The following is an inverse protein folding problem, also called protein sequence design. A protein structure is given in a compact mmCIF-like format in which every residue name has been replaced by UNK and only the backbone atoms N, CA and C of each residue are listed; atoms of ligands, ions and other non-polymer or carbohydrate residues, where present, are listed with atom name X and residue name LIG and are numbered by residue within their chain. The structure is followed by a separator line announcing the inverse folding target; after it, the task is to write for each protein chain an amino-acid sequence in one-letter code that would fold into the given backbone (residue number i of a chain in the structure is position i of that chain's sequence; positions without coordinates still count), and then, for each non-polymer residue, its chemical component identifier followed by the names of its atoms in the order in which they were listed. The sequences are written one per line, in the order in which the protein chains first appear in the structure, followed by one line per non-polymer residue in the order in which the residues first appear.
data_IF_013024784769
#
_entry.id   IF_013024784769
#
_cell.length_a   1.000
_cell.length_b   1.000
_cell.length_c   1.000
_cell.angle_alpha   90.00
_cell.angle_beta   90.00
_cell.angle_gamma   90.00
#
_symmetry.space_group_name_H-M   'P 1'
#
loop_
_entity.id
_entity.type
_entity.pdbx_description
1 polymer ?
#
# COMPACT_ATOMS: atom_id res chain seq x y z
N UNK A 1 -6.54 -6.19 0.05
CA UNK A 1 -5.86 -4.85 0.23
C UNK A 1 -4.86 -5.04 -0.88
N UNK A 2 -4.34 -6.40 -1.27
CA UNK A 2 -3.17 -6.18 -2.16
C UNK A 2 -3.56 -6.48 -3.65
N UNK A 3 -4.78 -6.96 -3.84
CA UNK A 3 -5.81 -6.97 -5.58
C UNK A 3 -6.12 -5.66 -5.45
N UNK A 4 -6.66 -5.18 -4.51
CA UNK A 4 -7.06 -3.67 -4.61
C UNK A 4 -5.92 -2.84 -5.56
N UNK A 5 -5.05 -2.91 -4.98
CA UNK A 5 -3.76 -2.18 -5.08
C UNK A 5 -3.35 -2.50 -6.76
N UNK A 6 -3.44 -4.10 -7.12
CA UNK A 6 -3.33 -4.34 -8.39
C UNK A 6 -4.57 -3.99 -9.41
N UNK A 7 -5.36 -3.63 -9.27
CA UNK A 7 -6.50 -3.76 -10.12
C UNK A 7 -7.31 -2.06 -10.14
N UNK A 8 -6.16 -1.10 -8.80
CA UNK A 8 -6.68 0.28 -8.98
C UNK A 8 -6.44 1.35 -10.37
N UNK A 9 -5.72 0.94 -11.04
CA UNK A 9 -5.50 1.58 -12.31
C UNK A 9 -4.34 2.47 -11.90
N UNK A 10 -4.21 3.02 -10.29
CA UNK A 10 -2.93 3.85 -10.19
C UNK A 10 -1.68 3.80 -10.26
N UNK A 11 -0.80 4.91 -10.50
CA UNK A 11 0.52 4.51 -10.34
C UNK A 11 0.73 4.93 -8.76
N UNK A 12 2.06 4.33 -8.36
CA UNK A 12 1.68 3.94 -6.80
C UNK A 12 4.14 4.92 -6.80
N UNK A 13 3.72 5.87 -6.35
CA UNK A 13 4.93 6.68 -6.39
C UNK A 13 6.00 6.29 -4.40
N UNK A 14 6.77 5.64 -5.14
CA UNK A 14 8.01 5.46 -4.03
C UNK A 14 9.33 6.19 -4.27
N UNK A 15 9.81 7.09 -3.03
CA UNK A 15 10.87 7.31 -3.03
C UNK A 15 11.50 8.12 -4.13
N UNK A 16 9.64 9.15 -4.92
CA UNK A 16 10.06 10.02 -5.70
C UNK A 16 9.56 9.32 -7.14
N UNK A 17 9.58 8.24 -6.81
CA UNK A 17 9.86 7.32 -8.69
C UNK A 17 7.84 6.65 -8.41
N UNK A 18 7.55 6.57 -9.61
CA UNK A 18 6.26 5.87 -9.64
C UNK A 18 6.69 4.35 -10.58
N UNK A 19 5.59 3.71 -10.07
CA UNK A 19 5.85 2.36 -10.61
C UNK A 19 4.33 2.10 -10.63
N UNK A 20 3.99 1.24 -11.97
CA UNK A 20 2.67 0.58 -12.30
C UNK A 20 2.03 -0.45 -10.71
N UNK A 21 0.94 -0.67 -11.16
CA UNK A 21 -0.03 -0.94 -9.98
C UNK A 21 0.44 -2.47 -9.70
N UNK A 22 0.94 -3.19 -11.05
CA UNK A 22 1.01 -4.65 -10.65
C UNK A 22 2.67 -4.97 -9.85
N UNK A 23 3.73 -3.71 -10.38
CA UNK A 23 4.50 -4.01 -9.62
C UNK A 23 4.62 -3.12 -7.86
N UNK A 24 3.87 -2.43 -7.91
CA UNK A 24 3.16 -2.10 -6.54
C UNK A 24 3.02 -3.01 -5.69
N UNK A 25 2.20 -3.38 -5.68
CA UNK A 25 1.21 -5.16 -5.94
C UNK A 25 2.51 -6.15 -5.19
N UNK A 26 3.08 -6.50 -6.41
CA UNK A 26 4.39 -6.97 -5.86
C UNK A 26 5.59 -6.40 -5.12
N UNK A 27 5.56 -5.25 -4.95
CA UNK A 27 6.36 -4.87 -4.07
C UNK A 27 5.70 -5.07 -2.55
N UNK A 28 4.84 -4.52 -2.34
CA UNK A 28 4.01 -5.10 -1.01
C UNK A 28 3.70 -6.01 -0.81
N UNK A 29 3.89 -7.03 -1.28
CA UNK A 29 3.54 -8.15 -0.78
C UNK A 29 5.31 -8.83 -0.46
N UNK A 30 6.46 -8.65 -0.91
CA UNK A 30 7.34 -8.94 -0.68
C UNK A 30 7.41 -8.14 0.74
N UNK A 31 6.70 -7.21 1.31
CA UNK A 31 7.32 -6.41 2.62
C UNK A 31 5.78 -7.55 3.56
N UNK A 32 4.89 -8.05 2.92
CA UNK A 32 3.92 -8.29 3.63
C UNK A 32 4.92 -9.89 4.29
N UNK A 33 5.44 -10.36 3.05
CA UNK A 33 5.68 -11.73 3.62
C UNK A 33 7.03 -11.69 4.78
N UNK A 34 8.00 -10.54 3.96
CA UNK A 34 8.61 -10.39 5.37
C UNK A 34 8.50 -9.77 6.64
N UNK A 35 7.41 -9.45 7.00
CA UNK A 35 6.75 -8.71 7.90
C UNK A 35 5.89 -10.53 9.19
N UNK A 36 5.36 -10.70 8.23
CA UNK A 36 4.61 -12.52 8.64
C UNK A 36 5.79 -12.99 8.80
N UNK A 37 7.33 -13.03 7.97
CA UNK A 37 8.12 -14.15 8.69
C UNK A 37 8.62 -13.78 10.16
N UNK A 38 8.30 -12.50 10.00
CA UNK A 38 9.12 -11.61 11.42
C UNK A 38 8.00 -11.88 12.45
N UNK A 39 6.74 -12.26 12.84
CA UNK A 39 5.61 -12.41 13.15
C UNK A 39 5.27 -10.10 13.69
N UNK A 40 5.64 -9.50 12.52
CA UNK A 40 5.73 -8.18 12.63
C UNK A 40 4.28 -7.68 12.09
N UNK A 41 3.34 -8.65 11.94
CA UNK A 41 1.88 -8.04 11.15
C UNK A 41 0.78 -9.13 11.61
N UNK A 42 -0.20 -8.37 12.33
CA UNK A 42 -0.99 -9.25 12.57
C UNK A 42 -2.23 -8.86 12.17
N UNK A 43 -2.89 -7.21 11.23
CA UNK A 43 -3.85 -6.95 10.89
C UNK A 43 -3.56 -6.08 9.63
N UNK A 44 -4.72 -5.73 9.12
CA UNK A 44 -4.67 -4.88 7.75
C UNK A 44 -4.10 -3.92 8.24
N UNK A 45 -4.01 -3.02 9.41
CA UNK A 45 -3.64 -1.98 9.84
C UNK A 45 -1.82 -1.95 10.21
N UNK A 46 -1.38 -3.17 10.65
CA UNK A 46 0.29 -3.23 10.91
C UNK A 46 0.41 -3.28 9.28
N UNK A 47 -0.27 -3.93 8.45
CA UNK A 47 0.07 -4.02 7.06
C UNK A 47 -0.04 -2.62 6.39
N UNK A 48 -0.97 -1.74 6.17
CA UNK A 48 -1.12 -0.64 5.75
C UNK A 48 0.27 0.68 6.58
N UNK A 49 0.29 0.10 8.04
CA UNK A 49 1.37 1.02 8.87
C UNK A 49 3.00 1.05 8.23
N UNK A 50 3.19 -0.90 8.75
CA UNK A 50 4.88 -1.47 8.05
C UNK A 50 5.21 -1.75 6.60
N UNK A 51 4.36 -1.92 6.11
CA UNK A 51 4.66 -2.24 4.73
C UNK A 51 3.90 -1.10 3.75
N UNK A 52 2.85 -0.27 3.64
CA UNK A 52 2.02 0.35 2.59
C UNK A 52 2.45 1.67 2.92
N UNK A 53 2.84 2.51 3.91
CA UNK A 53 2.90 3.58 3.86
C UNK A 53 4.51 4.58 3.43
N UNK A 54 5.39 3.61 3.72
CA UNK A 54 6.62 4.59 3.86
C UNK A 54 8.04 3.35 3.57
N UNK A 55 8.77 3.73 2.84
CA UNK A 55 9.96 2.76 2.69
C UNK A 55 11.23 3.11 4.29
N UNK A 56 11.13 1.32 4.17
CA UNK A 56 11.60 0.97 5.53
C UNK A 56 13.19 0.83 5.34
N UNK A 57 13.57 1.73 4.34
CA UNK A 57 14.85 1.98 3.57
C UNK A 57 15.05 3.39 4.43
N UNK A 58 14.45 4.87 3.22
CA UNK A 58 14.55 5.81 3.57
C UNK A 58 13.60 6.91 4.41
N UNK A 59 12.54 5.67 5.18
CA UNK A 59 11.51 6.41 5.50
C UNK A 59 10.59 7.61 4.95
N UNK A 60 10.71 7.66 3.66
CA UNK A 60 10.02 8.40 2.92
C UNK A 60 8.44 7.76 2.55
N UNK A 61 7.51 9.05 2.80
CA UNK A 61 6.28 8.23 2.28
C UNK A 61 5.61 8.26 0.89
N UNK A 62 5.17 7.33 0.79
CA UNK A 62 4.47 6.23 -0.75
C UNK A 62 3.32 7.34 -0.91
N UNK A 63 3.14 7.60 -2.29
CA UNK A 63 1.79 8.20 -2.53
C UNK A 63 0.92 7.67 -3.62
N UNK A 64 -0.14 7.73 -4.05
CA UNK A 64 -0.47 7.21 -5.12
C UNK A 64 -0.85 8.20 -6.27
N UNK A 65 -1.05 8.04 -7.58
CA UNK A 65 -1.11 9.09 -8.41
C UNK A 65 -2.25 8.26 -9.63
N UNK A 66 -3.99 8.59 -9.20
CA UNK A 66 -4.83 8.10 -9.85
C UNK A 66 -5.23 9.14 -10.72
N UNK A 67 -6.61 8.61 -11.21
CA UNK A 67 -7.06 9.30 -12.42
C UNK A 67 -7.86 10.46 -11.60
N UNK A 68 -8.17 10.14 -10.47
CA UNK A 68 -9.09 11.08 -9.39
C UNK A 68 -8.12 12.25 -8.90
N UNK A 69 -7.09 12.11 -8.75
CA UNK A 69 -5.72 13.04 -8.07
C UNK A 69 -4.76 12.19 -7.63
N UNK A 70 -4.07 12.77 -6.93
CA UNK A 70 -2.57 12.44 -6.16
C UNK A 70 -2.90 12.27 -4.90
N UNK A 71 -2.50 11.55 -4.51
CA UNK A 71 -2.74 11.47 -2.47
C UNK A 71 -1.51 10.50 -1.56
N UNK A 72 -1.68 10.72 -0.64
CA UNK A 72 -0.75 9.54 0.11
C UNK A 72 -1.50 8.14 -0.11
N UNK A 73 -0.44 7.29 0.34
CA UNK A 73 -0.79 5.73 0.18
C UNK A 73 -1.24 5.09 1.32
N UNK A 74 -1.24 5.83 2.61
CA UNK A 74 -1.47 5.89 4.04
C UNK A 74 -3.41 6.27 4.19
N UNK A 75 -3.56 7.43 3.50
CA UNK A 75 -4.93 7.77 3.24
C UNK A 75 -5.96 6.39 3.01
N UNK A 76 -5.27 6.61 1.35
CA UNK A 76 -5.62 6.04 -0.03
C UNK A 76 -6.00 3.82 0.87
N UNK A 77 -5.20 3.97 1.71
CA UNK A 77 -5.28 2.03 2.01
C UNK A 77 -6.19 2.13 3.26
N UNK A 78 -6.35 2.68 4.21
CA UNK A 78 -7.34 3.08 5.07
C UNK A 78 -8.53 3.83 4.65
N UNK A 79 -8.85 4.19 4.10
CA UNK A 79 -10.03 4.16 3.26
C UNK A 79 -10.81 3.10 2.62
N UNK A 80 -10.20 2.26 1.64
CA UNK A 80 -10.20 1.48 1.01
C UNK A 80 -10.34 0.16 2.28
N UNK A 81 -9.73 -0.09 3.22
CA UNK A 81 -9.95 -0.89 4.35
C UNK A 81 -11.18 -0.75 4.91
N UNK A 82 -12.10 0.58 5.68
CA UNK A 82 -12.68 0.81 5.64
C UNK A 82 -14.34 0.40 4.45
N UNK A 83 -13.68 0.89 3.63
CA UNK A 83 -14.89 0.34 2.33
C UNK A 83 -14.93 -1.03 2.32
N UNK A 84 -13.55 -2.05 2.77
CA UNK A 84 -13.94 -3.24 2.61
C UNK A 84 -14.85 -3.59 3.93
N UNK A 85 -14.37 -3.61 4.94
CA UNK A 85 -15.22 -3.77 6.33
C UNK A 85 -16.96 -3.39 6.49
N UNK A 86 -17.26 -2.39 5.32
CA UNK A 86 -18.96 -1.77 5.61
C UNK A 86 -19.41 -2.21 4.94
N UNK A 87 -18.61 -3.31 3.75
CA UNK A 87 -19.54 -3.88 2.41
C UNK A 87 -20.30 -5.19 3.23
N UNK A 88 -21.57 -5.57 3.11
CA UNK A 88 -22.40 -6.21 3.87
C UNK A 88 -22.13 -7.92 3.68
#
# INVERSE_FOLDING_TARGET
MLDFVEHSGCQFIRNGSGYPAAEARAHLQKKLDYLENKDMVSSAEDFIERAATKSSMSGQRYQVDCPAGKQDASAWLNDELKRLRQAP
#
